data_IF_477871065293
#
_entry.id   IF_477871065293
#
_cell.length_a   1.000
_cell.length_b   1.000
_cell.length_c   1.000
_cell.angle_alpha   90.00
_cell.angle_beta   90.00
_cell.angle_gamma   90.00
#
_symmetry.space_group_name_H-M   'P 1'
#
loop_
_entity.id
_entity.type
_entity.pdbx_description
1 polymer ?
#
# COMPACT_ATOMS: atom_id res chain seq x y z
N UNK A 1 -25.96 -2.07 0.36
CA UNK A 1 -25.97 -2.33 -0.81
C UNK A 1 -24.99 -2.88 -1.99
N UNK A 2 -24.73 -4.05 -2.43
CA UNK A 2 -23.81 -4.14 -3.69
C UNK A 2 -23.68 -3.26 -4.48
N UNK A 3 -22.14 -2.36 -4.56
CA UNK A 3 -22.40 -1.06 -5.56
C UNK A 3 -22.08 -2.00 -7.19
N UNK A 4 -22.97 -2.77 -7.28
CA UNK A 4 -22.50 -3.65 -8.57
C UNK A 4 -21.64 -2.21 -9.81
N UNK A 5 -20.14 -2.34 -10.21
CA UNK A 5 -19.50 -1.43 -10.63
C UNK A 5 -19.53 -1.81 -12.11
N UNK A 6 -20.27 -2.98 -12.66
CA UNK A 6 -20.40 -3.07 -14.19
C UNK A 6 -21.84 -2.38 -14.62
N UNK A 7 -22.34 -1.60 -13.81
CA UNK A 7 -23.69 -0.96 -14.25
C UNK A 7 -23.42 0.88 -14.08
N UNK A 8 -24.04 1.54 -14.69
CA UNK A 8 -23.94 2.90 -14.94
C UNK A 8 -22.88 3.89 -15.47
N UNK A 9 -22.91 4.69 -15.43
CA UNK A 9 -21.84 6.02 -16.10
C UNK A 9 -20.52 5.14 -15.51
N UNK A 10 -19.49 4.39 -16.00
CA UNK A 10 -17.95 4.49 -15.66
C UNK A 10 -17.23 5.06 -14.72
N UNK A 11 -17.36 7.17 -15.17
CA UNK A 11 -16.51 7.88 -14.40
C UNK A 11 -17.52 7.90 -13.48
N UNK A 12 -18.92 8.03 -13.12
CA UNK A 12 -19.43 8.33 -12.01
C UNK A 12 -19.33 7.21 -11.10
N UNK A 13 -19.38 5.86 -11.60
CA UNK A 13 -19.03 4.51 -10.65
C UNK A 13 -17.71 4.73 -10.53
N UNK A 14 -16.74 5.07 -10.66
CA UNK A 14 -15.38 4.88 -10.41
C UNK A 14 -15.01 6.31 -9.70
N UNK A 15 -15.41 7.58 -9.85
CA UNK A 15 -15.73 8.64 -9.11
C UNK A 15 -15.65 8.26 -7.58
N UNK A 16 -17.54 7.73 -7.15
CA UNK A 16 -18.04 7.57 -6.24
C UNK A 16 -17.53 6.53 -5.13
N UNK A 17 -16.55 5.72 -6.37
CA UNK A 17 -15.96 4.44 -5.60
C UNK A 17 -14.83 4.74 -4.75
N UNK A 18 -13.84 5.53 -5.63
CA UNK A 18 -12.42 6.02 -5.54
C UNK A 18 -12.29 6.48 -4.38
N UNK A 19 -13.65 8.10 -4.20
CA UNK A 19 -13.49 8.90 -3.28
C UNK A 19 -13.57 8.29 -1.50
N UNK A 20 -14.13 7.61 -1.44
CA UNK A 20 -13.74 7.11 -0.09
C UNK A 20 -11.95 6.24 0.27
N UNK A 21 -11.69 5.70 -0.79
CA UNK A 21 -10.18 5.24 -0.86
C UNK A 21 -9.47 6.18 -0.40
N UNK A 22 -9.41 7.26 -1.39
CA UNK A 22 -8.68 8.48 -1.04
C UNK A 22 -8.72 9.32 0.41
N UNK A 23 -9.84 9.45 0.96
CA UNK A 23 -10.43 9.83 2.04
C UNK A 23 -9.57 8.71 3.07
N UNK A 24 -9.64 7.46 2.34
CA UNK A 24 -8.77 6.23 3.68
C UNK A 24 -7.07 6.69 3.73
N UNK A 25 -6.82 6.96 2.39
CA UNK A 25 -4.95 7.56 2.21
C UNK A 25 -4.99 8.59 3.41
N UNK A 26 -6.06 9.73 3.12
CA UNK A 26 -5.90 11.20 4.31
C UNK A 26 -5.57 10.92 5.57
N UNK A 27 -6.94 9.76 5.96
CA UNK A 27 -7.13 9.57 7.40
C UNK A 27 -5.40 8.62 8.10
N UNK A 28 -5.30 7.98 7.27
CA UNK A 28 -3.85 6.77 7.30
C UNK A 28 -2.88 7.80 7.44
N UNK A 29 -2.51 8.71 6.41
CA UNK A 29 -1.04 9.55 6.85
C UNK A 29 -1.70 10.55 7.78
N UNK A 30 -2.62 11.08 8.31
CA UNK A 30 -2.93 11.59 9.68
C UNK A 30 -3.08 10.84 11.06
N UNK A 31 -3.26 9.71 10.68
CA UNK A 31 -3.03 9.00 12.06
C UNK A 31 -1.36 8.00 11.89
N UNK A 32 -0.80 8.42 11.15
CA UNK A 32 1.07 7.76 10.98
C UNK A 32 1.78 8.86 11.75
N UNK A 33 1.02 10.61 11.31
CA UNK A 33 1.57 11.20 11.93
C UNK A 33 1.44 11.50 13.07
N UNK A 34 0.05 11.42 14.19
CA UNK A 34 -0.63 11.50 15.04
C UNK A 34 0.44 10.20 15.87
N UNK A 35 0.40 9.32 15.62
CA UNK A 35 0.85 8.15 15.95
C UNK A 35 2.49 8.60 16.87
N UNK A 36 3.14 8.92 15.58
CA UNK A 36 4.77 9.05 15.49
C UNK A 36 4.82 10.65 16.31
N UNK A 37 3.86 11.39 16.87
CA UNK A 37 3.88 12.61 17.70
C UNK A 37 3.96 11.81 19.10
N UNK A 38 2.93 10.98 19.35
CA UNK A 38 2.93 10.50 20.28
C UNK A 38 4.07 9.64 21.18
N UNK A 39 4.41 8.61 20.32
CA UNK A 39 5.62 8.07 20.29
C UNK A 39 6.86 8.89 20.76
N UNK A 40 7.12 10.12 19.83
CA UNK A 40 8.17 10.49 20.15
C UNK A 40 8.45 11.58 21.55
N UNK A 41 7.22 12.42 21.69
CA UNK A 41 7.15 13.26 23.05
C UNK A 41 6.69 12.83 23.80
N UNK A 42 5.60 11.72 24.17
CA UNK A 42 5.48 11.08 25.34
C UNK A 42 5.95 9.45 25.82
N UNK A 43 6.85 8.83 24.90
CA UNK A 43 7.42 7.33 24.93
C UNK A 43 9.17 7.75 25.35
N UNK A 44 9.28 8.98 24.53
CA UNK A 44 10.69 8.93 24.50
C UNK A 44 11.59 8.88 22.76
N UNK A 45 12.68 9.30 22.76
CA UNK A 45 13.29 9.82 21.86
C UNK A 45 13.62 7.76 21.57
N UNK A 46 14.22 7.03 22.43
CA UNK A 46 14.57 5.60 22.43
C UNK A 46 12.96 5.00 22.09
N UNK A 47 12.69 5.40 22.31
CA UNK A 47 11.27 4.43 22.18
C UNK A 47 10.80 4.72 20.45
N UNK A 48 11.25 5.71 20.04
CA UNK A 48 10.98 6.16 18.53
C UNK A 48 11.85 5.80 17.49
N UNK A 49 13.08 5.72 18.30
CA UNK A 49 14.31 4.56 17.76
C UNK A 49 14.06 3.49 17.06
N UNK A 50 13.56 2.73 18.48
CA UNK A 50 12.75 1.40 18.44
C UNK A 50 11.94 0.79 17.27
N UNK A 51 10.90 2.05 17.20
CA UNK A 51 9.91 1.82 16.38
C UNK A 51 10.60 1.97 15.36
N UNK A 52 11.75 2.91 15.17
CA UNK A 52 12.40 3.47 13.95
C UNK A 52 13.17 2.00 13.31
N UNK A 53 13.93 1.04 13.72
CA UNK A 53 14.62 0.57 13.81
C UNK A 53 14.21 -1.01 13.53
N UNK A 54 12.73 -1.09 13.83
CA UNK A 54 11.72 -2.22 13.84
C UNK A 54 11.38 -2.22 11.99
N UNK A 55 10.90 -0.94 11.77
CA UNK A 55 10.23 -0.45 10.20
C UNK A 55 10.97 -1.47 9.04
N UNK A 56 12.08 -1.89 9.01
CA UNK A 56 12.35 -2.38 7.79
C UNK A 56 11.78 -3.71 7.93
N UNK A 57 11.59 -4.83 9.13
CA UNK A 57 11.27 -5.75 9.45
C UNK A 57 9.44 -5.54 9.11
N UNK A 58 8.89 -5.05 9.53
CA UNK A 58 7.91 -4.93 9.40
C UNK A 58 6.81 -4.42 8.05
N UNK A 59 7.85 -3.50 7.49
CA UNK A 59 7.34 -3.68 6.06
C UNK A 59 7.34 -4.87 4.83
N UNK A 60 8.58 -5.74 5.65
CA UNK A 60 8.60 -7.33 4.73
C UNK A 60 7.34 -7.75 5.02
N UNK A 61 6.47 -7.95 6.37
CA UNK A 61 5.27 -8.69 6.45
C UNK A 61 3.99 -7.75 6.41
N UNK A 62 3.88 -6.29 5.90
CA UNK A 62 3.01 -5.45 4.94
C UNK A 62 2.81 -6.02 4.02
N UNK A 63 4.47 -6.14 2.88
CA UNK A 63 3.97 -6.35 1.68
C UNK A 63 3.53 -7.63 1.23
N UNK A 64 3.75 -8.89 2.82
CA UNK A 64 2.91 -9.91 2.43
C UNK A 64 1.39 -9.97 2.56
N UNK A 65 0.53 -8.65 3.20
CA UNK A 65 -0.38 -8.76 3.20
C UNK A 65 -1.06 -8.13 2.23
N UNK A 66 -0.20 -6.76 1.88
CA UNK A 66 -0.74 -6.17 0.77
C UNK A 66 -0.90 -7.10 -0.50
N UNK A 67 0.06 -8.16 -0.85
CA UNK A 67 0.26 -8.51 -1.92
C UNK A 67 -0.90 -10.01 -2.15
N UNK A 68 -1.36 -10.26 -0.76
CA UNK A 68 -2.27 -11.10 -0.57
C UNK A 68 -3.43 -10.61 -0.90
N UNK A 69 -3.72 -9.03 -0.31
CA UNK A 69 -5.04 -8.57 -0.50
C UNK A 69 -5.23 -8.65 -1.90
N UNK A 70 -4.51 -8.10 -2.86
CA UNK A 70 -4.45 -7.62 -3.76
C UNK A 70 -4.84 -8.73 -4.82
N UNK A 71 -3.85 -10.28 -4.39
CA UNK A 71 -4.68 -11.79 -4.97
C UNK A 71 -6.13 -11.82 -4.87
N UNK A 72 -6.52 -11.95 -3.26
CA UNK A 72 -7.71 -11.98 -3.39
C UNK A 72 -8.90 -11.03 -3.76
N UNK A 73 -8.39 -9.79 -3.81
CA UNK A 73 -9.56 -9.08 -4.62
C UNK A 73 -9.79 -8.99 -6.04
N UNK A 74 -8.50 -9.39 -6.41
CA UNK A 74 -9.05 -9.30 -8.11
C UNK A 74 -9.10 -10.38 -8.46
N UNK A 75 -9.47 -11.83 -7.90
CA UNK A 75 -10.05 -12.67 -8.04
C UNK A 75 -11.42 -12.92 -7.92
N UNK A 76 -11.90 -12.33 -6.52
CA UNK A 76 -13.63 -12.14 -6.32
C UNK A 76 -13.60 -11.21 -6.85
N UNK A 77 -13.26 -10.13 -6.78
CA UNK A 77 -13.80 -8.95 -8.38
C UNK A 77 -14.33 -9.68 -9.44
N UNK A 78 -13.16 -10.37 -10.17
CA UNK A 78 -13.80 -11.19 -11.51
C UNK A 78 -14.63 -12.48 -10.87
N UNK A 79 -15.20 -12.99 -9.86
CA UNK A 79 -16.08 -13.74 -10.27
C UNK A 79 -17.31 -13.09 -9.87
N UNK A 80 -17.09 -12.43 -8.62
CA UNK A 80 -18.22 -10.83 -8.43
C UNK A 80 -18.87 -10.69 -9.97
N UNK A 81 -18.64 -9.81 -10.49
CA UNK A 81 -18.47 -9.74 -11.95
C UNK A 81 -19.03 -10.78 -13.01
N UNK A 82 -19.23 -11.78 -13.03
CA UNK A 82 -19.23 -12.68 -14.01
C UNK A 82 -20.61 -13.31 -12.91
N UNK A 83 -21.55 -12.69 -12.00
CA UNK A 83 -22.04 -13.51 -10.78
C UNK A 83 -22.01 -14.87 -10.82
N UNK A 84 -20.89 -15.23 -10.12
CA UNK A 84 -20.96 -16.55 -9.55
C UNK A 84 -20.20 -16.57 -8.57
N UNK A 85 -21.32 -16.48 -8.05
CA UNK A 85 -21.30 -16.29 -6.43
C UNK A 85 -21.11 -17.42 -5.36
N UNK A 86 -20.86 -18.33 -5.69
CA UNK A 86 -20.47 -19.79 -5.14
C UNK A 86 -18.82 -19.75 -5.52
N UNK A 87 -18.34 -19.59 -6.10
CA UNK A 87 -17.03 -19.60 -6.38
C UNK A 87 -16.18 -18.52 -5.78
N UNK A 88 -17.10 -17.29 -5.82
CA UNK A 88 -16.62 -16.00 -5.07
C UNK A 88 -16.65 -16.30 -3.89
N UNK A 89 -16.99 -17.06 -2.90
CA UNK A 89 -17.13 -17.26 -1.77
C UNK A 89 -16.44 -18.15 -1.68
N UNK A 90 -15.95 -19.49 -1.74
CA UNK A 90 -15.30 -20.35 -2.30
C UNK A 90 -13.66 -19.16 -2.30
N UNK A 91 -13.37 -18.40 -3.16
CA UNK A 91 -12.50 -17.68 -3.02
C UNK A 91 -12.02 -17.39 -1.85
N UNK A 92 -13.01 -16.26 -1.26
CA UNK A 92 -13.43 -15.19 -0.16
C UNK A 92 -12.30 -16.28 1.11
N UNK A 93 -13.17 -17.41 1.24
CA UNK A 93 -13.03 -18.57 2.37
C UNK A 93 -11.72 -18.98 2.35
N UNK A 94 -10.93 -19.45 0.93
CA UNK A 94 -9.71 -20.03 0.81
C UNK A 94 -8.85 -19.01 0.88
N UNK A 95 -9.30 -17.61 0.88
CA UNK A 95 -8.23 -16.77 1.32
C UNK A 95 -8.04 -16.69 2.30
N UNK A 96 -9.07 -16.38 3.22
CA UNK A 96 -9.27 -16.39 5.10
C UNK A 96 -8.36 -17.18 5.55
N UNK A 97 -8.52 -18.23 5.30
CA UNK A 97 -8.04 -19.83 5.63
C UNK A 97 -6.73 -19.53 5.53
N UNK A 98 -5.72 -19.43 4.07
CA UNK A 98 -4.80 -18.90 3.75
C UNK A 98 -3.99 -18.40 4.55
N UNK A 99 -4.86 -17.01 4.51
CA UNK A 99 -4.15 -15.74 5.34
C UNK A 99 -3.94 -16.23 6.80
N UNK A 100 -4.74 -16.64 6.72
CA UNK A 100 -5.17 -16.87 8.60
C UNK A 100 -3.68 -18.51 8.70
N UNK A 101 -3.39 -19.53 7.95
CA UNK A 101 -2.05 -20.63 8.34
C UNK A 101 -1.28 -19.65 7.80
N UNK A 102 -0.65 -19.02 6.57
CA UNK A 102 0.20 -17.82 6.63
C UNK A 102 0.20 -16.88 7.77
N UNK A 103 -0.08 -16.07 8.62
CA UNK A 103 -0.44 -15.20 9.57
C UNK A 103 -0.01 -15.91 10.71
N UNK A 104 -0.34 -17.27 11.16
CA UNK A 104 0.31 -18.36 12.05
C UNK A 104 2.08 -18.67 11.96
N UNK A 105 2.19 -19.11 10.78
CA UNK A 105 3.29 -19.52 10.16
C UNK A 105 4.56 -18.50 10.38
N UNK A 106 4.05 -16.99 10.06
CA UNK A 106 4.73 -16.03 10.28
C UNK A 106 4.80 -15.79 11.66
N UNK A 107 4.27 -15.58 12.71
CA UNK A 107 3.89 -15.08 13.65
C UNK A 107 5.08 -15.84 14.30
N UNK A 108 5.09 -17.62 14.21
CA UNK A 108 6.18 -18.53 14.80
C UNK A 108 7.55 -17.85 14.60
N UNK A 109 7.63 -18.35 13.15
CA UNK A 109 9.07 -18.06 12.56
C UNK A 109 9.39 -16.54 12.85
N UNK A 110 8.11 -15.23 13.05
CA UNK A 110 8.81 -14.03 13.25
C UNK A 110 9.28 -14.08 14.78
N UNK A 111 8.76 -14.72 15.36
CA UNK A 111 8.81 -14.23 16.94
C UNK A 111 10.09 -15.22 17.12
N UNK A 112 10.66 -16.42 16.63
CA UNK A 112 11.65 -17.19 16.96
C UNK A 112 13.06 -16.48 16.03
N UNK A 113 12.85 -15.48 15.20
CA UNK A 113 13.97 -14.80 14.31
C UNK A 113 14.09 -13.86 14.85
N UNK A 114 13.44 -12.93 15.74
CA UNK A 114 13.30 -11.68 15.77
C UNK A 114 14.47 -10.88 16.29
N UNK A 115 14.99 -11.57 17.26
CA UNK A 115 16.16 -11.07 17.57
C UNK A 115 17.77 -11.14 16.59
N UNK A 116 17.65 -12.42 16.22
CA UNK A 116 18.53 -12.54 15.07
C UNK A 116 18.64 -11.48 13.71
N UNK A 117 17.58 -10.98 13.82
CA UNK A 117 16.98 -10.42 12.41
C UNK A 117 17.35 -8.79 12.65
N UNK A 118 17.16 -8.52 14.25
CA UNK A 118 17.44 -7.13 14.50
C UNK A 118 19.60 -7.22 14.99
N UNK A 119 19.36 -8.31 15.33
CA UNK A 119 21.28 -8.27 15.66
C UNK A 119 21.86 -8.01 14.24
N UNK A 120 21.03 -8.92 12.90
CA UNK A 120 21.80 -8.68 11.79
C UNK A 120 21.77 -7.80 10.67
N UNK A 121 20.61 -6.41 11.30
CA UNK A 121 20.06 -5.42 10.80
C UNK A 121 20.85 -4.56 11.60
N UNK A 122 22.23 -4.74 12.60
CA UNK A 122 22.89 -3.81 13.40
C UNK A 122 22.19 -2.89 14.59
N UNK A 123 20.82 -3.31 14.80
CA UNK A 123 20.48 -2.89 15.67
C UNK A 123 21.31 -2.36 17.16
N UNK A 124 21.34 -0.75 17.22
CA UNK A 124 21.95 -0.44 18.80
C UNK A 124 22.15 -1.23 20.05
N UNK A 125 22.65 -1.95 20.92
CA UNK A 125 22.86 -2.30 22.13
C UNK A 125 21.95 -1.60 23.37
N UNK A 126 21.80 -0.17 22.91
CA UNK A 126 21.14 0.69 24.05
C UNK A 126 19.45 0.78 24.07
N UNK A 127 19.04 0.15 22.54
CA UNK A 127 17.51 0.11 22.00
C UNK A 127 17.32 -1.20 21.84
N UNK A 128 17.85 -2.05 21.59
CA UNK A 128 17.79 -3.27 21.03
C UNK A 128 16.60 -4.26 22.08
N UNK A 129 16.49 -4.01 23.64
CA UNK A 129 14.92 -4.41 23.99
C UNK A 129 14.24 -4.13 23.54
N UNK A 130 13.97 -2.80 24.07
CA UNK A 130 12.85 -1.51 23.48
C UNK A 130 12.59 -2.39 21.91
N UNK A 131 13.10 -2.37 21.15
CA UNK A 131 13.45 -2.64 19.59
C UNK A 131 12.27 -4.06 19.50
N UNK A 132 12.97 -5.14 20.24
CA UNK A 132 12.86 -6.47 20.10
C UNK A 132 11.61 -7.07 20.99
N UNK A 133 11.26 -6.01 21.70
CA UNK A 133 9.63 -5.89 22.62
C UNK A 133 8.51 -5.64 21.36
N UNK A 134 9.01 -4.57 21.02
CA UNK A 134 7.99 -3.43 19.66
C UNK A 134 7.59 -4.46 18.72
N UNK A 135 8.92 -5.05 18.48
CA UNK A 135 8.71 -6.18 17.13
C UNK A 135 8.16 -7.38 17.28
N UNK A 136 8.41 -7.97 18.66
CA UNK A 136 7.73 -9.22 19.41
C UNK A 136 5.74 -9.23 19.13
N UNK A 137 5.78 -7.67 19.84
CA UNK A 137 4.26 -7.56 19.64
C UNK A 137 3.84 -7.77 18.41
N UNK A 138 4.33 -6.51 17.58
CA UNK A 138 3.91 -6.65 16.39
C UNK A 138 3.60 -7.64 15.34
N UNK A 139 4.71 -8.10 15.56
CA UNK A 139 4.50 -10.13 15.24
C UNK A 139 3.63 -11.37 15.78
N UNK A 140 3.06 -10.60 16.78
CA UNK A 140 1.65 -11.28 17.27
C UNK A 140 0.51 -10.97 16.89
N UNK A 141 0.65 -9.83 16.50
CA UNK A 141 -0.59 -8.74 15.63
C UNK A 141 -0.46 -9.29 13.78
N UNK A 142 0.09 -10.19 13.50
CA UNK A 142 0.55 -10.13 12.09
C UNK A 142 -0.66 -11.03 11.18
N UNK A 143 -1.41 -11.87 12.32
CA UNK A 143 -2.82 -12.76 12.32
C UNK A 143 -3.68 -11.85 12.03
N UNK A 144 -4.11 -10.41 13.00
CA UNK A 144 -5.08 -9.15 12.81
C UNK A 144 -4.94 -8.44 11.79
N UNK A 145 -3.30 -7.84 11.83
CA UNK A 145 -3.20 -7.31 10.41
C UNK A 145 -3.41 -8.14 8.77
N UNK A 146 -3.05 -9.27 8.76
CA UNK A 146 -3.91 -10.31 7.26
C UNK A 146 -5.25 -9.89 7.18
N UNK A 147 -5.89 -10.51 8.31
CA UNK A 147 -7.80 -10.45 8.36
C UNK A 147 -7.68 -9.08 8.19
N UNK A 148 -7.29 -8.13 9.09
CA UNK A 148 -8.02 -6.93 8.17
C UNK A 148 -7.87 -6.17 6.84
N UNK A 149 -6.42 -6.73 6.31
CA UNK A 149 -6.16 -6.49 4.82
C UNK A 149 -7.50 -7.24 3.77
N UNK A 150 -7.34 -8.50 4.42
CA UNK A 150 -8.57 -9.25 3.38
C UNK A 150 -9.79 -8.80 3.39
N UNK A 151 -10.16 -8.53 4.44
CA UNK A 151 -11.49 -7.87 4.75
C UNK A 151 -11.67 -6.53 4.26
N UNK A 152 -10.73 -6.01 3.95
CA UNK A 152 -10.62 -4.53 3.41
C UNK A 152 -11.18 -4.39 1.86
N UNK A 153 -9.73 -6.25 1.35
CA UNK A 153 -9.88 -6.07 -0.09
C UNK A 153 -11.16 -6.63 -0.53
N UNK A 154 -11.95 -7.34 0.57
CA UNK A 154 -13.41 -8.27 -0.14
C UNK A 154 -13.85 -7.65 0.02
N UNK A 155 -14.65 -6.15 0.25
CA UNK A 155 -15.50 -5.12 0.81
C UNK A 155 -15.45 -4.24 -0.87
N UNK A 156 -13.84 -4.19 -1.10
CA UNK A 156 -13.80 -3.21 -2.17
C UNK A 156 -14.02 -4.08 -3.65
N UNK A 157 -13.92 -5.41 -3.64
CA UNK A 157 -14.35 -6.32 -4.52
C UNK A 157 -15.28 -6.08 -4.49
N UNK A 158 -16.41 -6.05 -3.85
CA UNK A 158 -17.76 -6.24 -4.07
C UNK A 158 -17.86 -4.46 -4.43
N UNK A 159 -17.49 -3.85 -4.52
CA UNK A 159 -17.79 -2.38 -5.39
C UNK A 159 -18.13 -1.47 -3.73
N UNK A 160 -18.09 -2.31 -2.62
CA UNK A 160 -17.73 -1.01 -1.07
C UNK A 160 -16.78 -0.48 -0.57
N UNK A 161 -16.49 0.35 -0.71
CA UNK A 161 -15.54 1.42 -0.50
C UNK A 161 -15.26 2.09 0.97
N UNK A 162 -17.03 2.21 1.01
CA UNK A 162 -17.44 2.95 2.83
C UNK A 162 -17.53 2.27 3.61
N UNK A 163 -17.00 0.73 3.70
CA UNK A 163 -17.17 0.16 5.18
C UNK A 163 -15.76 0.02 5.46
N UNK A 164 -14.39 -0.68 4.50
CA UNK A 164 -13.19 -0.38 5.30
C UNK A 164 -12.84 1.34 5.38
N UNK A 165 -13.08 2.44 4.94
CA UNK A 165 -12.97 4.00 5.05
C UNK A 165 -13.46 4.10 6.76
N UNK A 166 -14.47 3.28 6.87
CA UNK A 166 -15.08 3.65 8.84
C UNK A 166 -14.37 2.34 9.17
N UNK A 167 -13.97 1.59 8.84
CA UNK A 167 -13.20 0.94 9.90
C UNK A 167 -11.46 1.04 9.99
N UNK A 168 -11.61 1.79 9.18
CA UNK A 168 -9.95 2.53 9.14
C UNK A 168 -10.11 3.84 10.21
N UNK A 169 -11.09 4.70 10.36
CA UNK A 169 -11.50 5.70 11.23
C UNK A 169 -11.49 5.34 12.61
N UNK A 170 -12.44 4.22 12.54
CA UNK A 170 -13.22 4.05 14.10
C UNK A 170 -11.33 3.43 14.92
N UNK A 171 -10.57 2.42 13.86
CA UNK A 171 -9.51 1.45 14.50
C UNK A 171 -8.43 3.11 14.30
N UNK A 172 -8.49 4.22 13.75
CA UNK A 172 -6.87 5.07 14.11
C UNK A 172 -7.81 5.66 15.35
N UNK A 173 -8.85 6.35 15.45
CA UNK A 173 -8.85 6.66 16.56
C UNK A 173 -9.01 6.33 17.98
N UNK A 174 -9.28 4.74 17.95
CA UNK A 174 -9.23 3.76 18.97
C UNK A 174 -7.76 3.58 19.21
N UNK A 175 -6.67 3.44 18.21
CA UNK A 175 -5.39 3.82 18.34
C UNK A 175 -4.82 4.87 19.07
N UNK A 176 -5.44 6.29 18.69
CA UNK A 176 -4.83 7.29 19.12
C UNK A 176 -5.34 7.15 20.77
N UNK A 177 -6.38 6.54 21.05
CA UNK A 177 -6.79 6.59 22.26
C UNK A 177 -5.91 5.95 23.36
N UNK A 178 -6.12 4.58 22.74
CA UNK A 178 -5.10 3.51 23.50
C UNK A 178 -3.94 3.86 23.18
N UNK A 179 -3.06 4.61 22.72
CA UNK A 179 -1.46 5.31 22.71
C UNK A 179 -1.53 6.06 23.89
N UNK A 180 -1.97 7.50 24.09
CA UNK A 180 -2.46 8.41 24.63
C UNK A 180 -2.79 7.82 26.71
N UNK A 181 -3.81 6.45 26.28
CA UNK A 181 -3.95 5.66 27.64
C UNK A 181 -2.66 4.96 28.36
N UNK A 182 -2.11 3.85 27.28
CA UNK A 182 -0.81 3.22 27.93
C UNK A 182 0.20 3.96 27.88
N UNK A 183 0.95 5.29 26.67
CA UNK A 183 2.09 5.73 27.14
C UNK A 183 1.33 7.34 27.52
N UNK A 184 1.02 8.07 28.60
CA UNK A 184 0.63 9.22 28.67
C UNK A 184 0.23 8.59 30.16
N UNK A 185 -0.95 7.92 30.36
CA UNK A 185 -1.04 7.31 31.64
C UNK A 185 -0.88 6.41 32.46
N UNK A 186 -0.59 5.31 31.66
CA UNK A 186 0.28 4.38 32.07
C UNK A 186 1.90 4.07 31.96
N UNK A 187 2.24 5.09 31.40
CA UNK A 187 3.72 5.62 31.18
C UNK A 187 4.45 3.79 31.06
N UNK A 188 3.84 3.05 29.88
CA UNK A 188 4.57 1.76 29.22
C UNK A 188 5.10 1.87 28.28
N UNK A 189 5.94 3.44 27.94
CA UNK A 189 7.02 3.73 27.14
C UNK A 189 6.55 3.10 25.55
N UNK A 190 7.57 2.34 24.56
CA UNK A 190 7.31 1.56 23.63
C UNK A 190 6.71 0.69 23.53
N UNK A 191 6.25 -0.41 24.78
CA UNK A 191 5.61 -1.01 24.77
C UNK A 191 3.87 -0.92 25.02
N UNK A 192 4.01 0.49 25.26
CA UNK A 192 2.35 1.11 25.60
C UNK A 192 1.91 1.63 23.88
N UNK A 193 2.79 2.02 23.03
CA UNK A 193 2.80 1.92 21.47
C UNK A 193 1.99 0.96 20.63
N UNK A 194 3.06 -0.30 21.54
CA UNK A 194 2.99 -1.32 20.02
C UNK A 194 1.56 -1.86 21.05
N UNK A 195 1.19 -2.32 22.42
CA UNK A 195 0.13 -2.85 22.53
C UNK A 195 -1.17 -1.82 22.07
N UNK A 196 -1.01 -0.61 22.47
CA UNK A 196 -2.11 0.23 21.30
C UNK A 196 -2.84 -0.15 20.30
N UNK A 197 -1.72 -0.26 19.57
CA UNK A 197 -1.21 -0.90 17.98
C UNK A 197 -2.07 -1.88 17.98
N UNK A 198 -1.65 -3.49 18.70
CA UNK A 198 -2.33 -4.49 18.77
C UNK A 198 -3.65 -4.88 19.28
N UNK A 199 -4.24 -4.08 20.10
CA UNK A 199 -5.29 -4.16 20.37
C UNK A 199 -5.89 -3.40 19.60
N UNK A 200 -6.29 -2.34 18.72
CA UNK A 200 -6.86 -1.62 18.12
C UNK A 200 -7.11 -2.24 16.70
N UNK A 201 -6.10 -2.65 16.45
CA UNK A 201 -5.76 -3.77 15.16
C UNK A 201 -7.07 -4.73 15.43
N UNK A 202 -6.40 -5.38 16.73
CA UNK A 202 -7.20 -6.58 16.82
C UNK A 202 -8.63 -6.51 16.77
N UNK A 203 -9.28 -5.61 17.28
CA UNK A 203 -10.68 -5.28 17.60
C UNK A 203 -11.21 -4.51 16.30
N UNK A 204 -10.43 -3.55 14.94
CA UNK A 204 -10.60 -3.57 13.78
C UNK A 204 -10.59 -5.22 13.12
N UNK A 205 -10.13 -5.77 13.22
CA UNK A 205 -9.81 -6.76 12.16
C UNK A 205 -11.21 -8.33 12.69
N UNK A 206 -11.60 -8.01 14.17
CA UNK A 206 -12.36 -8.80 14.24
C UNK A 206 -14.07 -8.67 13.92
N UNK A 207 -14.41 -7.20 13.85
CA UNK A 207 -15.27 -6.26 13.44
C UNK A 207 -15.12 -6.60 11.67
N UNK A 208 -14.19 -6.18 11.57
CA UNK A 208 -14.41 -6.64 9.94
C UNK A 208 -14.74 -7.78 9.16
N UNK A 209 -13.61 -8.65 10.11
CA UNK A 209 -14.27 -10.07 9.49
C UNK A 209 -15.46 -10.57 10.12
N UNK A 210 -16.24 -10.06 11.00
CA UNK A 210 -17.24 -10.59 10.99
C UNK A 210 -18.16 -9.35 10.26
N UNK A 211 -18.26 -9.04 9.84
CA UNK A 211 -18.95 -7.68 8.67
C UNK A 211 -18.91 -8.54 7.55
N UNK A 212 -17.85 -8.85 7.19
CA UNK A 212 -17.61 -9.41 5.64
C UNK A 212 -18.29 -10.89 5.63
N UNK A 213 -18.38 -11.83 6.90
CA UNK A 213 -19.09 -12.82 6.77
C UNK A 213 -20.51 -12.31 6.76
N UNK A 214 -21.09 -11.55 7.44
CA UNK A 214 -22.59 -11.67 7.21
C UNK A 214 -22.44 -10.69 5.72
N UNK A 215 -21.75 -10.07 5.44
CA UNK A 215 -21.95 -9.62 3.60
C UNK A 215 -21.99 -10.64 2.98
N UNK A 216 -20.92 -11.92 3.03
CA UNK A 216 -21.29 -12.91 2.40
C UNK A 216 -22.28 -13.88 2.22
N UNK A 217 -22.88 -14.03 3.63
CA UNK A 217 -24.09 -14.43 4.09
C UNK A 217 -25.42 -13.92 3.19
N UNK A 218 -25.55 -12.52 3.34
CA UNK A 218 -26.37 -11.87 2.52
C UNK A 218 -26.48 -12.16 1.07
N UNK A 219 -25.05 -12.73 0.46
CA UNK A 219 -25.10 -12.80 -1.03
C UNK A 219 -25.78 -14.37 -1.44
N UNK A 220 -27.07 -14.42 -1.91
CA UNK A 220 -27.44 -15.70 -2.18
C UNK A 220 -26.73 -16.95 -3.04
N UNK A 221 -26.79 -18.36 -3.02
CA UNK A 221 -26.14 -18.93 -3.41
C UNK A 221 -27.09 -20.50 -3.87
N UNK A 222 -27.34 -20.74 -5.03
CA UNK A 222 -27.92 -22.02 -5.16
C UNK A 222 -27.50 -23.19 -4.45
N UNK A 223 -26.08 -23.22 -4.74
CA UNK A 223 -25.56 -24.59 -3.68
C UNK A 223 -24.46 -23.85 -3.04
N UNK A 224 -23.90 -24.88 -1.98
CA UNK A 224 -23.15 -24.15 -1.00
C UNK A 224 -21.70 -24.15 -1.50
N UNK A 225 -20.97 -22.79 -1.24
CA UNK A 225 -19.76 -22.67 -0.91
C UNK A 225 -18.82 -23.42 -0.71
N UNK A 226 -17.49 -23.65 -1.53
CA UNK A 226 -16.78 -24.58 -0.31
C UNK A 226 -15.90 -23.80 0.59
N UNK A 227 -15.93 -24.51 1.89
CA UNK A 227 -14.63 -23.67 2.82
C UNK A 227 -13.31 -23.52 2.27
N UNK A 228 -12.22 -24.76 1.68
CA UNK A 228 -11.38 -24.47 1.05
C UNK A 228 -11.29 -25.01 -0.70
N UNK A 229 -10.42 -24.42 -1.56
CA UNK A 229 -10.10 -25.30 -2.54
C UNK A 229 -8.86 -24.44 -3.49
N UNK A 230 -8.10 -25.86 -3.27
CA UNK A 230 -6.59 -25.84 -4.14
C UNK A 230 -6.43 -24.59 -5.28
N UNK A 231 -7.52 -25.11 -6.31
CA UNK A 231 -7.42 -24.55 -7.41
C UNK A 231 -7.73 -22.89 -7.14
N UNK A 232 -8.79 -22.88 -6.16
CA UNK A 232 -8.74 -20.97 -5.76
C UNK A 232 -7.43 -20.59 -5.15
N UNK A 233 -6.99 -20.94 -4.31
CA UNK A 233 -5.78 -21.16 -4.08
C UNK A 233 -4.86 -20.67 -4.71
N UNK A 234 -4.62 -21.00 -5.59
CA UNK A 234 -3.67 -21.55 -7.41
C UNK A 234 -4.14 -20.07 -8.14
N UNK A 235 -5.03 -20.02 -8.04
CA UNK A 235 -5.71 -18.49 -8.99
C UNK A 235 -5.31 -17.55 -8.10
N UNK A 236 -5.76 -17.61 -6.55
CA UNK A 236 -5.25 -15.99 -6.11
C UNK A 236 -3.31 -15.99 -6.00
N UNK A 237 -2.79 -17.25 -5.72
CA UNK A 237 -1.69 -17.06 -5.54
C UNK A 237 -0.41 -16.64 -6.93
N UNK A 238 -1.14 -17.10 -8.06
CA UNK A 238 -1.16 -15.98 -9.42
C UNK A 238 -1.05 -14.87 -9.41
N UNK A 239 -1.82 -13.97 -8.96
CA UNK A 239 -1.74 -13.12 -8.06
C UNK A 239 -1.13 -12.39 -7.37
N UNK A 240 -0.76 -13.23 -5.97
CA UNK A 240 -0.44 -12.48 -5.06
C UNK A 240 0.87 -12.35 -4.81
N UNK A 241 1.69 -13.23 -5.25
CA UNK A 241 2.69 -14.06 -5.02
C UNK A 241 3.48 -12.99 -5.62
N UNK A 242 3.52 -12.52 -7.16
CA UNK A 242 3.99 -11.28 -7.98
C UNK A 242 3.52 -10.16 -7.51
N UNK A 243 2.63 -10.12 -6.73
CA UNK A 243 1.97 -8.20 -5.35
C UNK A 243 3.01 -8.51 -4.48
N UNK A 244 3.21 -9.40 -3.68
CA UNK A 244 3.99 -9.66 -2.77
C UNK A 244 5.63 -9.26 -3.10
N UNK A 245 6.00 -10.06 -3.80
CA UNK A 245 7.34 -9.74 -4.76
C UNK A 245 7.75 -8.33 -4.54
N UNK A 246 6.51 -7.63 -5.68
CA UNK A 246 6.28 -6.73 -6.24
C UNK A 246 6.78 -5.08 -4.86
N UNK A 247 6.05 -5.28 -3.97
CA UNK A 247 6.05 -4.50 -2.60
C UNK A 247 7.56 -4.46 -1.81
N UNK A 248 7.87 -5.97 -1.61
CA UNK A 248 8.85 -5.95 -1.40
C UNK A 248 10.57 -5.48 -2.47
N UNK A 249 10.77 -5.59 -3.15
CA UNK A 249 11.21 -4.93 -3.84
C UNK A 249 11.40 -3.32 -4.00
N UNK A 250 10.21 -2.71 -3.80
CA UNK A 250 9.57 -1.40 -3.34
C UNK A 250 10.44 -1.11 -2.26
N UNK A 251 10.55 -1.71 -1.48
CA UNK A 251 11.17 -1.84 0.46
C UNK A 251 12.77 -1.68 0.37
N UNK A 252 13.31 -2.89 -0.35
CA UNK A 252 14.51 -2.94 -0.98
C UNK A 252 15.39 -1.68 -1.68
N UNK A 253 14.53 -1.42 -2.59
CA UNK A 253 14.63 0.04 -3.52
C UNK A 253 14.68 0.90 -2.76
N UNK A 254 13.70 1.38 -2.10
CA UNK A 254 13.96 2.75 -1.31
C UNK A 254 15.36 2.56 0.14
N UNK A 255 15.25 1.35 0.30
CA UNK A 255 16.44 1.40 1.39
C UNK A 255 17.81 1.51 0.40
N UNK A 256 18.03 0.80 -0.61
CA UNK A 256 18.91 1.32 -1.69
C UNK A 256 19.29 3.00 -1.98
N UNK A 257 18.05 3.94 -2.12
CA UNK A 257 18.28 4.75 -2.29
C UNK A 257 18.80 5.73 -0.80
N UNK A 258 18.14 5.16 0.68
CA UNK A 258 18.58 5.48 1.59
C UNK A 258 19.81 5.60 1.94
N UNK A 259 20.65 4.66 1.36
CA UNK A 259 22.21 4.12 1.88
C UNK A 259 22.82 5.39 1.28
N UNK A 260 22.36 5.50 -0.54
CA UNK A 260 23.20 6.17 -0.92
C UNK A 260 22.84 7.90 -0.57
N UNK A 261 21.96 8.33 -0.02
CA UNK A 261 21.39 9.47 0.68
C UNK A 261 22.42 9.84 2.09
N UNK A 262 22.27 8.60 2.72
CA UNK A 262 23.27 9.11 4.07
C UNK A 262 24.49 9.45 3.67
N UNK A 263 24.88 8.97 2.46
CA UNK A 263 26.31 9.40 2.22
C UNK A 263 27.08 11.01 2.33
N UNK A 264 25.67 11.82 2.35
CA UNK A 264 25.80 12.87 1.60
C UNK A 264 25.45 13.68 3.18
N UNK A 265 25.34 13.57 4.18
CA UNK A 265 25.28 13.98 5.70
C UNK A 265 23.43 14.37 6.39
N UNK A 266 23.63 14.97 7.53
CA UNK A 266 22.40 15.17 7.89
C UNK A 266 21.66 16.30 7.80
N UNK A 267 21.96 16.79 6.66
CA UNK A 267 20.91 18.00 6.26
C UNK A 267 20.56 17.23 5.01
N UNK A 268 20.88 16.26 4.07
CA UNK A 268 20.68 15.54 3.07
C UNK A 268 20.08 14.65 3.49
N UNK A 269 19.94 13.57 4.52
CA UNK A 269 19.11 13.20 5.78
C UNK A 269 17.88 13.26 5.93
N UNK A 270 17.86 14.74 6.67
CA UNK A 270 16.64 15.59 6.93
C UNK A 270 15.96 16.22 5.85
N UNK A 271 16.44 16.63 4.75
CA UNK A 271 15.70 16.97 3.55
C UNK A 271 15.00 16.17 3.04
N UNK A 272 15.51 14.90 2.90
CA UNK A 272 14.90 13.60 2.18
C UNK A 272 13.94 13.07 3.05
N UNK A 273 14.14 12.78 3.98
CA UNK A 273 13.27 12.26 5.17
C UNK A 273 11.66 13.08 4.50
N UNK A 274 11.67 14.26 5.06
CA UNK A 274 11.05 14.97 4.97
C UNK A 274 10.22 15.37 3.36
N UNK A 275 10.78 15.12 2.70
CA UNK A 275 10.03 14.85 1.13
C UNK A 275 9.79 13.93 0.81
N UNK A 276 10.27 12.56 1.09
CA UNK A 276 9.78 11.46 0.97
C UNK A 276 8.41 11.37 1.85
N UNK A 277 8.34 11.67 3.04
CA UNK A 277 7.28 11.66 3.31
C UNK A 277 5.75 12.23 3.07
N UNK A 278 6.03 13.58 2.30
CA UNK A 278 4.98 14.16 1.23
C UNK A 278 5.36 13.27 -0.36
N UNK A 279 6.29 12.90 -0.36
CA UNK A 279 6.41 12.26 -1.77
C UNK A 279 5.01 10.57 -1.52
N UNK A 280 4.97 10.43 -0.49
CA UNK A 280 4.20 9.15 -0.16
C UNK A 280 3.10 9.13 0.10
N UNK A 281 2.37 10.13 0.63
CA UNK A 281 1.09 11.28 0.52
C UNK A 281 0.62 10.55 -1.42
N UNK A 282 1.27 11.72 -1.99
CA UNK A 282 1.00 11.69 -3.46
C UNK A 282 1.24 10.33 -4.38
N UNK A 283 2.11 9.07 -3.91
CA UNK A 283 2.28 7.97 -4.30
C UNK A 283 1.00 7.14 -3.77
N UNK A 284 0.95 7.02 -2.58
CA UNK A 284 -0.30 6.44 -1.84
C UNK A 284 -1.51 6.60 -2.22
N UNK A 285 -2.00 7.93 -2.58
CA UNK A 285 -3.31 8.67 -3.33
C UNK A 285 -3.37 7.96 -4.51
N UNK A 286 -2.22 7.49 -5.49
CA UNK A 286 -2.27 7.55 -6.73
C UNK A 286 -2.66 5.82 -6.92
N UNK A 287 -2.01 5.23 -5.87
CA UNK A 287 -2.27 3.83 -5.82
C UNK A 287 -3.62 3.36 -5.64
N UNK A 288 -4.03 4.09 -4.45
CA UNK A 288 -5.81 4.10 -4.14
C UNK A 288 -6.49 4.13 -5.43
N UNK A 289 -6.46 5.24 -6.35
CA UNK A 289 -7.12 5.06 -7.21
C UNK A 289 -6.44 3.92 -8.44
N UNK A 290 -4.85 3.33 -8.39
CA UNK A 290 -5.03 2.48 -9.25
C UNK A 290 -5.73 1.09 -8.65
N UNK A 291 -5.72 1.18 -7.65
CA UNK A 291 -6.47 -0.07 -6.69
C UNK A 291 -8.24 0.10 -6.88
N UNK A 292 -8.81 1.06 -7.35
CA UNK A 292 -9.72 1.47 -7.98
C UNK A 292 -9.91 1.09 -9.30
N UNK A 293 -8.99 1.51 -9.86
CA UNK A 293 -9.10 0.87 -11.10
C UNK A 293 -8.75 -0.80 -11.56
N UNK A 294 -8.51 -1.04 -10.59
CA UNK A 294 -8.78 -2.87 -10.22
C UNK A 294 -9.37 -3.61 -10.44
N UNK A 295 -10.49 -3.16 -9.40
CA UNK A 295 -11.45 -3.62 -8.68
C UNK A 295 -12.21 -3.25 -9.86
N UNK A 296 -12.59 -2.39 -10.32
CA UNK A 296 -13.59 -1.59 -11.92
C UNK A 296 -13.37 -2.83 -12.29
N UNK A 297 -11.81 -2.88 -12.83
CA UNK A 297 -11.65 -3.94 -14.49
C UNK A 297 -12.00 -4.90 -13.93
N UNK A 298 -11.76 -5.98 -12.80
CA UNK A 298 -12.45 -7.66 -12.36
C UNK A 298 -13.24 -7.41 -12.68
N UNK A 299 -14.29 -6.39 -12.31
CA UNK A 299 -15.43 -6.79 -12.42
C UNK A 299 -16.22 -7.48 -13.70
N UNK A 300 -15.58 -6.08 -14.44
CA UNK A 300 -16.04 -5.59 -16.03
C UNK A 300 -15.49 -7.08 -16.70
N UNK A 301 -14.39 -6.96 -16.60
CA UNK A 301 -13.81 -8.63 -17.19
C UNK A 301 -14.36 -9.79 -16.79
N UNK A 302 -14.82 -9.73 -15.85
CA UNK A 302 -15.93 -11.06 -14.97
C UNK A 302 -17.04 -11.01 -15.79
N UNK A 303 -17.66 -9.70 -16.18
CA UNK A 303 -19.21 -9.53 -16.62
C UNK A 303 -18.89 -9.44 -18.18
N UNK A 304 -17.79 -9.82 -18.82
CA UNK A 304 -17.55 -9.92 -20.11
C UNK A 304 -17.61 -8.30 -20.88
N UNK A 305 -17.97 -7.32 -20.32
CA UNK A 305 -18.09 -5.91 -20.94
C UNK A 305 -16.47 -5.28 -21.22
N UNK A 306 -16.15 -5.71 -22.13
CA UNK A 306 -14.59 -5.35 -22.29
C UNK A 306 -14.64 -3.35 -22.39
N UNK A 307 -15.72 -3.26 -23.25
CA UNK A 307 -16.04 -1.56 -23.93
C UNK A 307 -15.77 -0.94 -22.13
N UNK A 308 -16.62 -1.35 -21.34
CA UNK A 308 -16.59 -1.04 -19.87
C UNK A 308 -14.93 -0.51 -19.63
N UNK A 309 -14.21 -1.55 -19.29
CA UNK A 309 -12.71 -1.28 -19.43
C UNK A 309 -12.31 -0.33 -19.73
N UNK A 310 -12.28 -0.06 -21.28
CA UNK A 310 -11.69 0.98 -21.56
C UNK A 310 -12.28 2.28 -20.96
N UNK A 311 -13.20 2.47 -21.26
CA UNK A 311 -13.78 3.59 -20.47
C UNK A 311 -13.79 4.03 -19.35
N UNK A 312 -13.62 2.85 -18.15
CA UNK A 312 -12.97 2.78 -16.72
C UNK A 312 -11.51 3.04 -16.73
N UNK A 313 -10.63 2.80 -17.76
CA UNK A 313 -9.16 3.27 -17.77
C UNK A 313 -9.20 4.40 -18.15
N UNK A 314 -10.01 5.25 -18.89
CA UNK A 314 -10.00 6.38 -19.62
C UNK A 314 -10.32 7.88 -18.29
N UNK A 315 -11.56 6.97 -17.70
CA UNK A 315 -11.94 7.57 -16.37
C UNK A 315 -11.33 7.61 -14.89
N UNK A 316 -10.26 6.48 -15.34
CA UNK A 316 -9.50 6.25 -13.75
C UNK A 316 -8.04 6.91 -14.23
N UNK A 317 -7.69 7.17 -15.17
CA UNK A 317 -6.86 8.62 -16.19
C UNK A 317 -6.80 9.75 -15.42
N UNK A 318 -7.98 10.10 -16.18
CA UNK A 318 -8.58 11.72 -15.79
C UNK A 318 -8.33 11.74 -14.40
N UNK A 319 -8.99 10.92 -13.71
CA UNK A 319 -8.76 11.15 -12.24
C UNK A 319 -7.96 11.30 -11.50
N UNK A 320 -6.67 10.32 -11.99
CA UNK A 320 -5.03 10.51 -11.41
C UNK A 320 -4.16 11.71 -12.13
N UNK A 321 -4.50 11.95 -13.51
CA UNK A 321 -4.13 13.29 -13.53
C UNK A 321 -4.52 14.18 -12.93
N UNK A 322 -5.42 14.20 -12.70
CA UNK A 322 -6.08 15.65 -11.42
C UNK A 322 -5.90 15.54 -10.39
N UNK A 323 -5.53 14.00 -9.50
CA UNK A 323 -4.57 14.32 -8.30
C UNK A 323 -3.22 14.39 -8.23
N UNK A 324 -2.73 13.56 -9.31
CA UNK A 324 -1.29 14.05 -9.97
C UNK A 324 -1.12 15.92 -9.92
N UNK A 325 -2.20 16.26 -10.48
CA UNK A 325 -1.83 17.98 -10.90
C UNK A 325 -2.10 19.05 -9.72
N UNK A 326 -2.79 18.18 -8.59
CA UNK A 326 -2.99 18.69 -7.09
C UNK A 326 -1.92 19.01 -6.39
N UNK A 327 -1.13 17.42 -6.45
CA UNK A 327 -0.08 17.77 -5.68
C UNK A 327 1.18 18.29 -6.37
N UNK A 328 1.49 18.23 -7.53
CA UNK A 328 1.99 19.14 -8.45
C UNK A 328 2.22 20.43 -8.34
N UNK A 329 0.83 20.56 -8.26
CA UNK A 329 0.38 22.61 -7.71
C UNK A 329 1.40 22.59 -6.45
N UNK A 330 0.44 21.93 -5.46
CA UNK A 330 0.75 22.17 -3.70
C UNK A 330 2.74 21.75 -3.59
N UNK A 331 3.20 21.08 -4.34
CA UNK A 331 4.77 20.93 -3.78
C UNK A 331 5.54 22.11 -4.65
N UNK A 332 5.04 22.12 -6.04
CA UNK A 332 5.76 23.52 -6.51
C UNK A 332 5.74 24.57 -6.13
N UNK A 333 4.63 24.72 -5.85
CA UNK A 333 4.20 26.41 -4.95
C UNK A 333 4.07 26.44 -3.76
N UNK A 334 3.98 25.48 -3.08
CA UNK A 334 3.99 25.34 -1.55
C UNK A 334 5.00 24.24 -0.36
N UNK A 335 5.96 24.05 -1.77
CA UNK A 335 6.39 23.04 -1.24
C UNK A 335 7.75 23.02 0.37
N UNK A 336 8.10 24.21 0.39
CA UNK A 336 8.89 24.81 1.11
C UNK A 336 7.98 25.14 2.38
N UNK A 337 6.99 25.46 2.43
CA UNK A 337 6.05 25.21 3.84
C UNK A 337 5.15 23.98 4.50
N UNK A 338 5.43 23.27 3.06
CA UNK A 338 4.82 21.83 3.49
C UNK A 338 5.98 21.01 3.94
N UNK A 339 7.21 21.50 3.77
CA UNK A 339 8.46 20.74 4.39
C UNK A 339 8.93 21.24 5.94
N UNK A 340 8.38 22.67 5.74
CA UNK A 340 8.46 22.82 7.29
C UNK A 340 7.42 22.22 8.36
N UNK A 341 6.44 21.68 8.10
CA UNK A 341 5.73 20.94 8.73
C UNK A 341 6.41 19.98 10.03
N UNK A 342 7.53 19.38 8.79
CA UNK A 342 8.03 17.84 8.88
C UNK A 342 9.34 18.30 9.45
N UNK A 343 10.03 19.97 10.14
CA UNK A 343 11.29 20.08 9.73
C UNK A 343 11.21 21.27 10.50
N UNK A 344 12.76 21.69 11.40
CA UNK A 344 12.55 23.04 12.00
C UNK A 344 13.24 23.83 11.07
N UNK A 345 12.50 25.08 10.93
CA UNK A 345 12.91 26.57 9.99
C UNK A 345 14.61 27.04 9.88
N UNK A 346 15.33 26.32 11.28
CA UNK A 346 16.60 26.68 11.05
C UNK A 346 17.96 26.08 10.34
N UNK A 347 17.30 24.45 10.00
CA UNK A 347 18.25 23.85 8.35
C UNK A 347 17.84 24.17 7.30
N UNK A 348 18.02 25.47 6.60
CA UNK A 348 18.07 26.04 5.39
C UNK A 348 18.34 25.10 4.24
N UNK A 349 19.68 24.44 4.46
CA UNK A 349 20.38 23.63 3.82
C UNK A 349 19.21 22.35 3.07
N UNK A 350 18.57 21.72 4.39
CA UNK A 350 17.83 20.56 4.18
C UNK A 350 16.65 20.86 4.10
N UNK A 351 16.17 22.35 3.91
CA UNK A 351 14.60 22.59 3.08
C UNK A 351 15.22 22.66 1.94
N UNK A 352 16.20 23.60 1.30
CA UNK A 352 16.45 23.33 -0.08
C UNK A 352 16.71 21.86 -0.77
N UNK A 353 17.15 21.27 0.17
CA UNK A 353 17.24 19.62 -0.33
C UNK A 353 16.09 18.88 -0.73
N UNK A 354 15.34 19.21 0.24
CA UNK A 354 13.91 18.75 0.21
C UNK A 354 13.21 19.43 -0.88
N UNK A 355 13.35 20.79 -1.17
CA UNK A 355 11.99 21.29 -1.61
C UNK A 355 12.88 20.88 -3.39
N UNK A 356 14.21 20.65 -3.68
CA UNK A 356 14.37 20.39 -4.63
C UNK A 356 14.26 19.14 -5.30
N UNK A 357 14.35 18.14 -4.21
CA UNK A 357 13.89 16.48 -4.42
C UNK A 357 12.28 16.80 -4.79
N UNK A 358 11.38 17.41 -4.23
CA UNK A 358 9.87 17.05 -4.24
C UNK A 358 9.53 17.67 -5.82
N UNK A 359 10.62 19.17 -5.94
CA UNK A 359 10.32 19.63 -7.68
C UNK A 359 10.37 18.59 -8.32
N UNK A 360 11.54 17.58 -8.64
CA UNK A 360 11.89 16.74 -9.78
C UNK A 360 11.33 15.92 -9.78
N UNK A 361 10.62 15.50 -8.57
CA UNK A 361 9.85 14.15 -8.72
C UNK A 361 8.09 14.02 -8.56
N UNK A 362 8.24 15.79 -8.49
CA UNK A 362 6.29 16.34 -8.56
C UNK A 362 6.28 16.66 -10.11
N UNK A 363 6.89 16.93 -10.90
CA UNK A 363 7.06 17.49 -12.71
C UNK A 363 6.39 15.68 -13.59
N UNK A 364 7.15 14.82 -12.83
CA UNK A 364 6.59 13.34 -13.10
C UNK A 364 5.78 12.60 -12.76
N UNK A 365 4.94 13.48 -11.85
CA UNK A 365 3.57 12.74 -11.08
C UNK A 365 2.41 12.27 -12.89
N UNK A 366 2.70 12.77 -13.41
CA UNK A 366 1.89 12.66 -14.37
C UNK A 366 1.99 11.49 -15.25
N UNK A 367 3.76 11.30 -15.15
CA UNK A 367 3.64 9.38 -16.28
C UNK A 367 3.03 8.59 -14.85
N UNK A 368 3.84 8.99 -13.71
CA UNK A 368 3.23 7.82 -12.81
C UNK A 368 2.13 7.74 -12.49
N UNK A 369 1.25 8.48 -12.92
CA UNK A 369 -0.49 8.65 -12.95
C UNK A 369 -1.05 7.62 -14.01
N UNK A 370 -0.21 8.14 -15.07
CA UNK A 370 -0.38 7.33 -16.47
C UNK A 370 0.35 6.06 -16.33
N UNK A 371 1.06 5.48 -15.97
CA UNK A 371 1.52 4.25 -15.42
C UNK A 371 0.85 3.49 -14.41
N UNK A 372 0.29 4.00 -12.82
CA UNK A 372 -0.52 3.47 -11.89
C UNK A 372 -1.80 3.68 -12.51
N UNK A 373 -2.11 4.24 -13.51
CA UNK A 373 -3.62 3.85 -14.16
C UNK A 373 -4.32 1.95 -15.01
N UNK A 374 -2.90 2.46 -15.80
CA UNK A 374 -2.38 1.36 -17.23
C UNK A 374 -1.96 -0.25 -15.72
N UNK A 375 -1.27 -0.25 -15.29
CA UNK A 375 -0.93 -1.22 -14.20
C UNK A 375 -2.30 -1.39 -13.37
N UNK A 376 -2.99 -0.36 -13.32
CA UNK A 376 -4.45 -0.68 -12.81
C UNK A 376 -5.30 -2.04 -13.75
N UNK A 377 -5.08 -1.75 -14.38
CA UNK A 377 -5.59 -2.74 -15.36
C UNK A 377 -5.47 -3.62 -15.63
N UNK A 378 -4.10 -3.74 -15.88
CA UNK A 378 -3.11 -4.89 -15.93
C UNK A 378 -3.48 -6.04 -14.50
N UNK A 379 -3.66 -5.43 -13.47
CA UNK A 379 -3.66 -6.42 -12.45
C UNK A 379 -5.31 -6.64 -12.21
N UNK A 380 -5.90 -6.21 -12.23
CA UNK A 380 -7.58 -6.42 -12.12
C UNK A 380 -7.52 -7.46 -13.38
N UNK A 381 -7.32 -7.09 -14.53
CA UNK A 381 -7.48 -8.43 -15.75
C UNK A 381 -6.74 -9.32 -15.14
N UNK A 382 -5.85 -9.88 -14.16
CA UNK A 382 -4.86 -10.90 -13.95
C UNK A 382 -3.51 -11.04 -15.19
N UNK A 383 -3.34 -9.85 -15.59
CA UNK A 383 -2.12 -9.49 -16.53
C UNK A 383 -1.05 -9.85 -15.95
N UNK A 384 -0.78 -10.89 -14.58
CA UNK A 384 0.50 -10.25 -13.55
C UNK A 384 1.64 -10.33 -14.45
N UNK A 385 1.88 -11.10 -15.35
CA UNK A 385 3.70 -11.30 -16.14
C UNK A 385 3.90 -9.57 -16.76
N UNK A 386 3.06 -9.00 -16.96
CA UNK A 386 3.41 -7.70 -18.00
C UNK A 386 3.13 -6.36 -16.51
N UNK A 387 2.74 -6.83 -15.75
CA UNK A 387 2.57 -5.60 -14.41
C UNK A 387 3.86 -5.93 -13.97
N UNK A 388 4.30 -7.63 -13.56
CA UNK A 388 5.66 -7.47 -13.05
C UNK A 388 6.72 -6.50 -13.60
N UNK A 389 6.49 -7.11 -14.82
CA UNK A 389 7.86 -6.51 -16.32
C UNK A 389 7.74 -4.89 -16.15
N UNK A 390 6.79 -4.03 -16.22
CA UNK A 390 6.39 -2.65 -15.53
C UNK A 390 7.20 -2.27 -14.64
N UNK A 391 6.77 -3.20 -13.84
CA UNK A 391 7.19 -2.65 -11.53
C UNK A 391 8.48 -2.78 -11.76
N UNK A 392 9.32 -4.05 -12.29
CA UNK A 392 10.51 -4.83 -11.77
C UNK A 392 11.19 -3.40 -12.77
N UNK A 393 10.94 -3.49 -14.00
CA UNK A 393 12.29 -2.17 -14.15
C UNK A 393 11.89 -0.72 -14.02
N UNK A 394 10.60 -0.23 -13.63
CA UNK A 394 10.78 1.14 -12.92
C UNK A 394 11.78 0.52 -11.83
N UNK A 395 11.68 -0.19 -10.42
CA UNK A 395 12.21 -0.23 -9.46
C UNK A 395 14.19 -0.69 -9.70
N UNK A 396 14.28 -1.32 -10.92
CA UNK A 396 15.52 -1.75 -11.19
C UNK A 396 16.56 -0.58 -11.80
N UNK A 397 15.59 0.10 -12.62
CA UNK A 397 16.34 1.90 -13.50
C UNK A 397 16.22 2.69 -12.34
N UNK A 398 15.18 2.53 -11.45
CA UNK A 398 15.50 3.72 -10.28
C UNK A 398 17.14 3.37 -9.51
N UNK A 399 16.88 2.08 -8.75
CA UNK A 399 18.14 2.01 -8.28
C UNK A 399 19.49 2.47 -9.19
N UNK A 400 19.12 1.29 -10.38
CA UNK A 400 20.75 1.59 -11.30
C UNK A 400 21.40 2.94 -11.62
N UNK A 401 19.95 3.77 -11.95
CA UNK A 401 20.32 5.41 -12.74
C UNK A 401 20.74 5.74 -11.10
N UNK A 402 20.72 5.32 -9.77
CA UNK A 402 20.58 6.52 -8.71
C UNK A 402 22.40 6.11 -8.55
N UNK A 403 22.77 4.90 -8.68
CA UNK A 403 24.72 4.80 -8.59
C UNK A 403 24.73 5.18 -9.59
N UNK A 404 24.39 5.16 -10.74
CA UNK A 404 24.92 5.80 -12.34
C UNK A 404 24.81 7.32 -11.56
N UNK A 405 23.97 7.95 -11.80
CA UNK A 405 23.61 9.07 -11.94
C UNK A 405 24.42 10.19 -10.36
N UNK A 406 24.51 9.66 -9.03
CA UNK A 406 24.80 10.12 -8.35
C UNK A 406 26.51 10.58 -8.68
N UNK A 407 27.33 10.05 -9.51
CA UNK A 407 28.56 10.56 -9.62
C UNK A 407 28.90 11.98 -10.51
N UNK A 408 28.00 12.23 -11.57
CA UNK A 408 28.07 13.11 -12.25
C UNK A 408 26.84 14.17 -11.74
N UNK A 409 26.05 14.04 -10.93
CA UNK A 409 25.02 14.93 -10.43
C UNK A 409 24.78 14.97 -8.99
N UNK A 410 25.75 14.14 -8.04
CA UNK A 410 25.68 14.18 -7.14
C UNK A 410 24.31 13.38 -6.25
N UNK A 411 23.70 14.23 -4.96
CA UNK A 411 22.74 14.21 -4.28
C UNK A 411 21.00 14.12 -6.00
N UNK A 412 21.47 15.31 -6.59
CA UNK A 412 20.21 15.19 -7.63
C UNK A 412 20.31 14.33 -8.70
N UNK A 413 21.15 13.42 -8.70
CA UNK A 413 21.27 12.05 -9.49
C UNK A 413 20.31 11.18 -9.00
N UNK A 414 20.23 11.38 -7.69
CA UNK A 414 19.60 10.24 -6.60
C UNK A 414 18.09 11.00 -7.12
N UNK A 415 17.57 12.06 -7.21
CA UNK A 415 16.22 12.46 -7.77
C UNK A 415 16.12 12.39 -8.60
N UNK A 416 16.94 12.33 -9.79
CA UNK A 416 16.44 12.09 -11.08
C UNK A 416 16.48 10.66 -11.72
N UNK A 417 16.72 9.70 -10.71
CA UNK A 417 16.23 8.57 -10.99
C UNK A 417 14.83 8.05 -11.04
N UNK A 418 14.20 8.87 -10.26
CA UNK A 418 12.74 8.23 -9.79
C UNK A 418 12.28 9.06 -11.18
N UNK A 419 12.23 10.12 -11.97
CA UNK A 419 11.81 10.05 -12.92
C UNK A 419 11.85 9.51 -14.40
N UNK A 420 12.59 9.23 -14.30
CA UNK A 420 13.44 7.99 -15.60
C UNK A 420 12.45 7.07 -15.48
N UNK A 421 12.75 6.56 -14.36
CA UNK A 421 12.19 4.94 -14.13
C UNK A 421 10.27 4.99 -14.22
N UNK A 422 10.27 6.42 -14.05
CA UNK A 422 8.73 6.32 -14.05
C UNK A 422 8.35 6.93 -15.98
N UNK A 423 9.04 7.78 -16.54
CA UNK A 423 8.96 7.71 -18.24
C UNK A 423 9.17 6.55 -18.51
N UNK A 424 9.96 5.36 -18.22
CA UNK A 424 10.26 4.40 -19.03
C UNK A 424 9.02 2.94 -18.94
N UNK A 425 8.66 3.06 -17.53
CA UNK A 425 8.02 1.79 -16.87
C UNK A 425 6.35 2.71 -17.42
N UNK A 426 6.24 3.54 -16.94
CA UNK A 426 4.82 4.22 -17.78
C UNK A 426 4.42 4.18 -19.35
N UNK A 427 5.65 4.32 -20.02
CA UNK A 427 5.48 4.15 -21.17
C UNK A 427 5.33 2.79 -21.59
N UNK A 428 6.09 1.35 -21.15
CA UNK A 428 5.84 0.11 -21.63
C UNK A 428 4.26 -0.02 -20.69
N UNK A 429 3.93 0.25 -19.62
CA UNK A 429 2.83 0.06 -19.09
C UNK A 429 1.73 0.50 -20.01
N UNK A 430 1.60 1.81 -20.57
CA UNK A 430 0.92 2.02 -21.68
C UNK A 430 0.76 1.04 -22.76
N UNK A 431 1.95 0.50 -23.74
CA UNK A 431 2.07 -0.38 -25.13
C UNK A 431 1.16 -1.59 -24.30
N UNK A 432 1.87 -2.14 -23.15
CA UNK A 432 0.69 -3.34 -23.10
C UNK A 432 -0.64 -3.05 -22.98
N UNK A 433 -1.10 -2.08 -22.46
CA UNK A 433 -2.38 -1.79 -22.67
C UNK A 433 -2.78 -1.61 -23.63
N UNK A 434 -2.46 -1.12 -24.15
CA UNK A 434 -2.30 -0.30 -25.70
C UNK A 434 -2.94 -1.69 -26.59
N UNK A 435 -1.60 -2.55 -26.90
CA UNK A 435 -1.62 -4.06 -27.21
C UNK A 435 -2.89 -5.24 -26.81
N UNK A 436 -3.44 -4.40 -25.59
CA UNK A 436 -4.76 -5.62 -25.21
C UNK A 436 -4.34 -6.20 -24.80
N UNK A 437 -3.15 -7.21 -23.97
CA UNK A 437 -2.62 -7.81 -23.13
C UNK A 437 -3.40 -8.25 -21.78
N UNK A 438 -4.26 -7.38 -21.06
CA UNK A 438 -5.27 -7.40 -20.13
C UNK A 438 -6.48 -8.42 -20.88
N UNK A 439 -6.94 -8.29 -22.48
CA UNK A 439 -8.39 -8.28 -22.72
C UNK A 439 -8.07 -9.78 -22.82
N UNK A 440 -9.13 -11.01 -22.15
CA UNK A 440 -8.91 -12.44 -22.18
C UNK A 440 -9.76 -12.71 -23.76
N UNK A 441 -10.55 -11.78 -24.44
CA UNK A 441 -10.91 -12.10 -25.89
C UNK A 441 -9.36 -12.24 -26.73
N UNK A 442 -8.33 -11.58 -26.57
CA UNK A 442 -7.21 -11.32 -27.44
C UNK A 442 -6.45 -12.64 -27.39
N UNK A 443 -6.25 -13.05 -26.41
CA UNK A 443 -5.60 -14.55 -25.89
C UNK A 443 -6.47 -15.58 -27.29
N UNK A 444 -7.68 -15.95 -27.10
CA UNK A 444 -8.03 -16.70 -27.72
C UNK A 444 -7.63 -16.96 -29.25
N UNK A 445 -7.59 -15.60 -29.54
CA UNK A 445 -7.39 -15.81 -31.34
C UNK A 445 -5.88 -15.16 -31.42
#
# INVERSE_FOLDING_TARGET
MNKDLTTGKPASVLLRFTLPMLLSVAFQQLYNIADSVIAGKFAGEDALAAVGASYPVTMIFMAVAFGMNIGISVVISQLFGAKDFKEMKTAAYTGFISVAVLGVVLTVVGTVLCEPILRMLGTPENIMEDTALYLAIYIWGLLFLFIYNISSGVFTSLGDSKTPLWFLIASSVGNIVLDAVFVIIFHWGVGGVAWATFLAQGVASACAFWAVLHRLKSVETKEKPALFSGAMLRRISIVAIPSILQQSFVSVGNLCIQGLVNGFGSSAIAGYSAGVKLNTFAITSLTALSNSVSSFTGQNIGAGKMKRVRSGFKAGLVMSVAVALVFMGAYVFRGENLLLLFMNSTSAEAIEIGKKFLLIVSLCYLFLALKLAADGVLRGAGAMVYFMITTFLDLILRVVLAFILVHPFGITGIWLSWPFGWVISSTLSLVFYLFGVWNPLKKKA
#
